data_IF_735186522114
#
_entry.id   IF_735186522114
#
_cell.length_a   1.000
_cell.length_b   1.000
_cell.length_c   1.000
_cell.angle_alpha   90.00
_cell.angle_beta   90.00
_cell.angle_gamma   90.00
#
_symmetry.space_group_name_H-M   'P 1'
#
loop_
_entity.id
_entity.type
_entity.pdbx_description
1 polymer ?
#
# COMPACT_ATOMS: atom_id res chain seq x y z
N UNK A 1 76.07 -33.74 -14.42
CA UNK A 1 75.50 -33.32 -13.17
C UNK A 1 74.10 -32.78 -12.87
N UNK A 2 72.68 -33.92 -12.76
CA UNK A 2 71.81 -33.48 -12.35
C UNK A 2 71.21 -34.27 -11.38
N UNK A 3 70.79 -33.48 -10.03
CA UNK A 3 70.03 -34.37 -9.20
C UNK A 3 69.09 -33.38 -8.67
N UNK A 4 67.48 -34.56 -9.37
CA UNK A 4 66.70 -35.29 -7.96
C UNK A 4 66.32 -34.44 -6.68
N UNK A 5 64.74 -34.57 -6.73
CA UNK A 5 63.80 -34.57 -5.78
C UNK A 5 63.22 -33.35 -5.16
N UNK A 6 62.49 -33.55 -4.15
CA UNK A 6 61.30 -34.03 -3.93
C UNK A 6 60.40 -33.04 -2.53
N UNK A 7 59.23 -32.64 -3.16
CA UNK A 7 58.34 -32.38 -1.73
C UNK A 7 58.48 -31.65 -0.88
N UNK A 8 57.93 -30.40 -0.90
CA UNK A 8 56.77 -30.60 0.52
C UNK A 8 55.49 -29.60 0.49
N UNK A 9 54.77 -30.05 0.96
CA UNK A 9 53.20 -29.46 1.02
C UNK A 9 53.25 -28.75 2.29
N UNK A 10 52.86 -27.76 2.53
CA UNK A 10 52.16 -26.97 3.68
C UNK A 10 50.72 -25.97 3.65
N UNK A 11 49.40 -26.76 4.42
CA UNK A 11 48.06 -26.73 4.64
C UNK A 11 48.41 -25.25 5.63
N UNK A 12 47.66 -24.21 4.79
CA UNK A 12 47.48 -23.24 5.70
C UNK A 12 45.69 -22.52 5.08
N UNK A 13 45.07 -23.37 5.83
CA UNK A 13 43.49 -23.34 6.73
C UNK A 13 43.39 -21.59 6.94
N UNK A 14 42.93 -20.66 5.97
CA UNK A 14 42.82 -19.73 5.58
C UNK A 14 41.03 -19.37 6.05
N UNK A 15 40.23 -19.49 7.53
CA UNK A 15 38.95 -19.19 7.43
C UNK A 15 38.36 -17.98 7.62
N UNK A 16 38.21 -17.48 6.03
CA UNK A 16 37.68 -15.84 5.68
C UNK A 16 36.23 -15.49 6.17
N UNK A 17 35.80 -15.62 7.82
CA UNK A 17 34.66 -14.96 7.70
C UNK A 17 34.03 -13.68 6.87
N UNK A 18 33.67 -13.89 6.12
CA UNK A 18 32.73 -12.83 5.04
C UNK A 18 31.26 -12.55 5.70
N UNK A 19 31.42 -12.03 6.66
CA UNK A 19 29.57 -11.18 7.34
C UNK A 19 28.98 -10.47 5.80
N UNK A 20 27.86 -11.43 5.41
CA UNK A 20 27.06 -10.30 5.09
C UNK A 20 26.46 -9.47 5.44
N UNK A 21 27.25 -8.40 5.01
CA UNK A 21 26.05 -6.68 6.11
C UNK A 21 24.65 -6.85 5.25
N UNK A 22 23.78 -7.13 6.31
CA UNK A 22 22.17 -7.28 5.91
C UNK A 22 21.83 -6.52 5.48
N UNK A 23 21.44 -6.37 3.68
CA UNK A 23 20.47 -5.37 3.17
C UNK A 23 19.32 -5.71 3.62
N UNK A 24 18.37 -5.48 4.47
CA UNK A 24 17.03 -5.48 5.27
C UNK A 24 16.39 -5.23 3.60
N UNK A 25 16.40 -5.68 2.77
CA UNK A 25 15.57 -5.62 1.52
C UNK A 25 14.09 -5.32 2.40
N UNK A 26 13.56 -4.48 1.97
CA UNK A 26 12.22 -3.86 2.83
C UNK A 26 11.15 -4.63 1.23
N UNK A 27 10.94 -5.88 2.19
CA UNK A 27 9.93 -6.54 1.49
C UNK A 27 8.46 -5.88 1.59
N UNK A 28 8.19 -4.70 0.46
CA UNK A 28 6.78 -4.06 0.23
C UNK A 28 5.71 -5.21 0.28
N UNK A 29 4.99 -5.30 1.57
CA UNK A 29 3.51 -5.92 1.63
C UNK A 29 2.17 -4.89 0.65
N UNK A 30 1.99 -6.27 0.10
CA UNK A 30 0.83 -5.34 -0.61
C UNK A 30 -0.76 -6.26 0.32
N UNK A 31 -1.28 -5.46 0.53
CA UNK A 31 -2.69 -5.48 1.17
C UNK A 31 -3.33 -5.71 -0.49
N UNK A 32 -3.56 -6.63 -1.24
CA UNK A 32 -4.80 -6.91 -1.91
C UNK A 32 -5.99 -6.88 -2.00
N UNK A 33 -6.71 -6.46 -2.97
CA UNK A 33 -8.47 -6.15 -2.78
C UNK A 33 -8.59 -7.07 -4.35
N UNK A 34 -9.25 -7.75 -4.01
CA UNK A 34 -10.19 -8.11 -5.31
C UNK A 34 -10.83 -7.32 -6.37
N UNK A 35 -10.76 -5.39 -6.07
CA UNK A 35 -11.20 -4.51 -6.79
C UNK A 35 -10.48 -3.86 -7.00
N UNK A 36 -9.34 -4.43 -7.72
CA UNK A 36 -8.35 -3.56 -8.54
C UNK A 36 -7.65 -2.38 -7.80
N UNK A 37 -8.02 -2.65 -6.39
CA UNK A 37 -6.95 -1.51 -5.67
C UNK A 37 -6.30 -2.53 -4.81
N UNK A 38 -4.98 -1.96 -4.59
CA UNK A 38 -3.96 -2.15 -3.26
C UNK A 38 -3.03 -1.08 -2.71
N UNK A 39 -2.74 -1.55 -1.36
CA UNK A 39 -1.92 -1.05 -0.58
C UNK A 39 -0.30 -1.49 -0.26
N UNK A 40 0.61 -0.79 -0.50
CA UNK A 40 1.71 -1.15 -0.54
C UNK A 40 2.77 -0.24 0.62
N UNK A 41 2.94 -1.25 1.43
CA UNK A 41 3.82 -0.21 2.92
C UNK A 41 5.22 0.04 2.24
N UNK A 42 6.30 1.00 2.50
CA UNK A 42 7.20 1.18 2.79
C UNK A 42 7.95 2.08 3.66
N UNK A 43 8.43 2.66 5.11
CA UNK A 43 8.78 2.74 5.93
C UNK A 43 7.73 3.75 6.82
N UNK A 44 7.37 5.16 6.47
CA UNK A 44 6.39 6.06 6.97
C UNK A 44 5.48 6.11 5.59
N UNK A 45 5.53 5.76 4.57
CA UNK A 45 4.75 6.05 3.39
C UNK A 45 4.29 4.58 3.01
N UNK A 46 2.42 4.83 2.36
CA UNK A 46 1.64 3.95 2.00
C UNK A 46 1.72 4.31 0.53
N UNK A 47 1.87 3.06 -0.21
CA UNK A 47 1.71 3.56 -2.06
C UNK A 47 0.08 2.81 -2.11
N UNK A 48 -0.59 3.46 -2.64
CA UNK A 48 -1.51 2.97 -3.36
C UNK A 48 -1.61 2.54 -4.92
N UNK A 49 -1.95 1.33 -5.07
CA UNK A 49 -2.59 0.78 -6.61
C UNK A 49 -3.71 1.03 -7.14
N UNK A 50 -4.01 1.66 -7.79
CA UNK A 50 -4.82 1.74 -8.63
C UNK A 50 -5.26 0.87 -10.13
N UNK A 51 -6.25 0.10 -10.60
CA UNK A 51 -6.87 -0.20 -11.75
C UNK A 51 -6.50 1.51 -12.51
N UNK A 52 -5.84 1.01 -13.82
CA UNK A 52 -6.08 2.55 -14.89
C UNK A 52 -7.68 3.09 -15.08
N UNK A 53 -8.45 2.18 -15.28
CA UNK A 53 -10.17 2.91 -15.18
C UNK A 53 -10.20 3.46 -14.17
N UNK A 54 -9.93 3.84 -13.24
CA UNK A 54 -10.43 4.33 -11.94
C UNK A 54 -10.16 5.82 -12.15
N UNK A 55 -10.99 6.83 -11.58
CA UNK A 55 -10.52 8.30 -11.59
C UNK A 55 -11.34 8.60 -10.28
N UNK A 56 -11.00 10.39 -9.89
CA UNK A 56 -11.37 10.67 -8.53
C UNK A 56 -10.93 10.18 -7.34
N UNK A 57 -9.91 9.92 -7.13
CA UNK A 57 -9.10 9.21 -6.32
C UNK A 57 -8.72 9.84 -5.00
N UNK A 58 -9.51 9.66 -3.97
CA UNK A 58 -9.55 9.94 -2.66
C UNK A 58 -8.58 8.74 -1.38
N UNK A 59 -7.76 9.03 -1.11
CA UNK A 59 -7.22 8.11 0.06
C UNK A 59 -7.60 8.91 1.28
N UNK A 60 -7.95 8.29 2.48
CA UNK A 60 -7.89 9.07 4.06
C UNK A 60 -7.29 8.16 4.94
N UNK A 61 -6.67 9.07 5.93
CA UNK A 61 -5.57 8.24 7.15
C UNK A 61 -6.73 8.08 7.93
N UNK A 62 -6.47 7.95 9.16
CA UNK A 62 -7.32 8.35 10.31
C UNK A 62 -6.50 7.38 11.51
N UNK A 63 -6.15 8.18 12.67
CA UNK A 63 -5.30 7.52 13.53
C UNK A 63 -4.82 7.92 15.10
N UNK A 64 -4.48 7.70 15.84
CA UNK A 64 -4.23 7.92 17.19
C UNK A 64 -4.22 9.34 17.55
N UNK A 65 -4.62 9.83 18.83
CA UNK A 65 -4.49 11.59 18.93
C UNK A 65 -4.73 12.28 17.77
N UNK A 66 -5.94 12.17 17.39
CA UNK A 66 -6.88 12.62 16.08
C UNK A 66 -5.96 12.73 14.75
N UNK A 67 -4.81 12.07 14.30
CA UNK A 67 -4.21 12.15 13.58
C UNK A 67 -5.26 12.17 12.48
N UNK A 68 -4.93 13.09 11.26
CA UNK A 68 -6.21 12.68 10.06
C UNK A 68 -5.47 13.44 8.83
N UNK A 69 -5.56 13.16 7.66
CA UNK A 69 -4.80 13.47 6.57
C UNK A 69 -6.23 12.52 5.42
N UNK A 70 -5.74 13.63 3.99
CA UNK A 70 -6.47 13.09 3.10
C UNK A 70 -6.03 13.58 1.55
N UNK A 71 -5.74 12.54 1.04
CA UNK A 71 -5.16 13.07 -0.42
C UNK A 71 -6.29 12.83 -1.39
N UNK A 72 -5.84 13.55 -2.82
CA UNK A 72 -7.17 13.41 -3.68
C UNK A 72 -6.30 13.51 -4.76
N UNK A 73 -6.25 12.59 -5.71
CA UNK A 73 -5.96 12.76 -7.52
C UNK A 73 -6.90 12.26 -8.13
N UNK A 74 -7.08 12.83 -9.41
CA UNK A 74 -8.08 13.06 -10.41
C UNK A 74 -7.35 11.28 -11.20
N UNK A 75 -6.70 10.84 -11.64
CA UNK A 75 -6.08 10.27 -12.93
C UNK A 75 -5.28 9.56 -12.04
N UNK A 76 -4.64 8.57 -11.39
CA UNK A 76 -3.57 8.00 -10.21
C UNK A 76 -3.79 8.12 -9.36
N UNK A 77 -3.25 6.57 -8.51
CA UNK A 77 -3.90 6.77 -6.95
C UNK A 77 -2.26 7.37 -6.14
N UNK A 78 -2.72 8.47 -5.31
CA UNK A 78 -1.69 8.76 -4.82
C UNK A 78 -1.49 8.24 -3.84
N UNK A 79 0.16 8.59 -3.61
CA UNK A 79 0.92 7.84 -2.02
C UNK A 79 0.43 8.27 -1.11
N UNK A 80 0.67 7.88 0.04
CA UNK A 80 0.65 8.84 1.51
C UNK A 80 1.12 8.98 2.39
N UNK A 81 1.89 10.11 3.02
CA UNK A 81 3.34 9.94 3.79
C UNK A 81 2.39 10.45 5.42
N UNK A 82 2.79 9.79 5.89
CA UNK A 82 2.19 10.39 7.66
C UNK A 82 3.17 10.98 7.93
N UNK A 83 3.82 11.82 7.83
CA UNK A 83 4.22 13.15 8.69
C UNK A 83 4.23 14.32 7.74
N UNK A 84 3.56 14.58 6.66
CA UNK A 84 3.00 15.31 5.88
C UNK A 84 1.56 15.76 6.29
N UNK A 85 1.05 15.50 7.06
CA UNK A 85 -0.34 15.29 7.94
C UNK A 85 -0.12 15.68 9.50
N UNK A 86 0.88 15.63 9.77
CA UNK A 86 1.16 15.96 11.16
C UNK A 86 1.99 15.13 12.32
N UNK A 87 2.29 15.49 13.31
CA UNK A 87 3.06 14.26 14.29
C UNK A 87 2.38 12.83 14.40
N UNK A 88 3.29 12.06 14.00
CA UNK A 88 3.30 10.71 13.59
C UNK A 88 3.48 10.03 15.14
N UNK A 89 2.32 9.71 15.72
CA UNK A 89 2.30 8.64 17.04
C UNK A 89 2.57 7.13 17.28
N UNK A 90 3.01 6.81 17.71
CA UNK A 90 3.22 5.04 17.70
C UNK A 90 1.41 4.31 17.47
N UNK A 91 0.92 3.55 17.12
CA UNK A 91 -0.19 2.96 17.25
C UNK A 91 -0.65 2.75 15.87
N UNK A 92 -1.91 2.19 15.87
CA UNK A 92 -3.30 1.51 14.70
C UNK A 92 -3.62 2.47 14.10
N UNK A 93 -2.94 2.66 12.85
CA UNK A 93 -3.85 3.59 11.55
C UNK A 93 -5.18 2.91 10.51
N UNK A 94 -6.26 3.51 10.42
CA UNK A 94 -6.69 3.02 9.40
C UNK A 94 -6.66 3.63 8.25
N UNK A 95 -6.53 3.21 6.77
CA UNK A 95 -6.64 3.87 5.65
C UNK A 95 -8.17 3.49 4.98
N UNK A 96 -8.74 4.20 4.34
CA UNK A 96 -9.83 4.45 3.25
C UNK A 96 -9.35 4.74 1.72
N UNK A 97 -9.42 4.02 0.52
CA UNK A 97 -9.34 4.59 -0.62
C UNK A 97 -10.75 4.38 -1.02
N UNK A 98 -11.24 5.63 -1.94
CA UNK A 98 -12.25 5.72 -2.82
C UNK A 98 -12.21 5.97 -4.07
N UNK A 99 -12.53 5.40 -4.79
CA UNK A 99 -12.08 5.84 -6.52
C UNK A 99 -13.57 5.96 -7.09
N UNK A 100 -13.92 6.55 -8.02
CA UNK A 100 -15.06 6.13 -9.45
C UNK A 100 -14.60 5.59 -10.85
N UNK A 101 -15.34 4.12 -11.03
CA UNK A 101 -14.86 3.61 -12.18
C UNK A 101 -15.47 4.10 -13.41
N UNK A 102 -15.46 3.75 -14.59
CA UNK A 102 -15.91 4.06 -15.95
C UNK A 102 -17.53 3.55 -15.77
N UNK A 103 -18.30 2.53 -15.17
CA UNK A 103 -19.01 1.92 -15.23
C UNK A 103 -20.50 3.14 -14.39
N UNK A 104 -21.50 2.75 -14.91
CA UNK A 104 -22.43 3.28 -14.60
C UNK A 104 -23.49 2.66 -13.74
N UNK A 105 -23.61 3.19 -12.22
CA UNK A 105 -24.43 2.87 -11.04
C UNK A 105 -25.90 1.89 -11.78
N UNK A 106 -26.46 1.02 -11.67
CA UNK A 106 -27.50 0.38 -12.30
C UNK A 106 -28.37 1.19 -11.75
N UNK A 107 -29.16 2.14 -12.60
CA UNK A 107 -30.50 3.19 -12.06
C UNK A 107 -31.28 2.26 -11.49
N UNK A 108 -31.67 2.64 -10.38
CA UNK A 108 -32.77 2.21 -9.63
C UNK A 108 -33.91 3.00 -10.21
N UNK A 109 -34.67 2.84 -11.06
CA UNK A 109 -35.53 3.42 -11.34
C UNK A 109 -36.67 3.47 -10.29
N UNK A 110 -37.12 4.36 -9.94
CA UNK A 110 -38.49 5.40 -8.78
C UNK A 110 -38.42 6.07 -9.75
N UNK A 111 -39.31 5.25 -10.44
CA UNK A 111 -40.53 6.55 -11.78
C UNK A 111 -40.69 7.21 -11.03
N UNK A 112 -40.57 8.96 -11.29
CA UNK A 112 -40.22 9.92 -10.71
C UNK A 112 -42.35 10.21 -10.47
N UNK A 113 -42.98 10.15 -9.50
CA UNK A 113 -44.29 10.11 -9.08
C UNK A 113 -44.33 11.89 -9.21
N UNK A 114 -44.41 12.16 -10.13
CA UNK A 114 -44.91 13.62 -10.38
C UNK A 114 -44.34 14.60 -10.84
N UNK A 115 -44.20 14.19 -12.25
CA UNK A 115 -43.73 15.60 -13.48
C UNK A 115 -43.50 16.91 -12.95
N UNK A 116 -42.60 17.30 -12.34
CA UNK A 116 -42.87 19.06 -11.93
C UNK A 116 -42.26 19.64 -13.07
N UNK A 117 -42.03 19.84 -14.08
CA UNK A 117 -41.77 20.19 -15.40
C UNK A 117 -40.06 20.37 -14.92
N UNK A 118 -39.33 19.89 -14.55
CA UNK A 118 -37.78 20.31 -14.41
C UNK A 118 -37.19 19.27 -15.34
N UNK A 119 -36.56 19.40 -16.40
CA UNK A 119 -35.90 18.74 -17.10
C UNK A 119 -35.46 17.33 -16.10
N UNK A 120 -35.28 15.66 -16.14
CA UNK A 120 -34.91 14.88 -15.89
C UNK A 120 -33.21 14.70 -16.44
N UNK A 121 -32.33 15.80 -16.91
CA UNK A 121 -31.04 15.55 -17.41
C UNK A 121 -30.34 15.05 -16.08
N UNK A 122 -31.34 14.59 -15.35
CA UNK A 122 -30.00 13.96 -14.00
C UNK A 122 -28.81 12.74 -14.83
N UNK A 123 -27.51 13.71 -14.93
CA UNK A 123 -26.33 12.13 -15.19
C UNK A 123 -26.51 11.49 -14.29
N UNK A 124 -26.66 9.96 -15.18
CA UNK A 124 -26.33 9.07 -14.52
C UNK A 124 -25.10 8.94 -13.32
N UNK A 125 -25.27 8.22 -12.53
CA UNK A 125 -23.88 8.10 -11.20
C UNK A 125 -23.13 7.08 -11.35
N UNK A 126 -21.71 7.56 -11.58
CA UNK A 126 -21.08 6.22 -11.69
C UNK A 126 -21.04 5.05 -10.31
N UNK A 127 -20.65 4.13 -10.80
CA UNK A 127 -20.21 3.55 -10.04
C UNK A 127 -19.06 3.90 -9.02
N UNK A 128 -18.89 3.89 -7.74
CA UNK A 128 -17.71 3.68 -7.14
C UNK A 128 -17.37 2.51 -6.45
N UNK A 129 -16.04 2.62 -6.03
CA UNK A 129 -14.92 1.08 -5.37
C UNK A 129 -14.63 2.12 -3.98
N UNK A 130 -14.34 1.10 -2.80
CA UNK A 130 -13.70 1.06 -2.11
C UNK A 130 -13.41 0.23 -1.43
N UNK A 131 -12.01 0.60 -0.87
CA UNK A 131 -11.01 -0.54 -0.19
C UNK A 131 -10.40 0.27 1.01
N UNK A 132 -10.02 -0.61 2.01
CA UNK A 132 -9.99 0.00 3.53
C UNK A 132 -8.86 -1.62 4.23
N UNK A 133 -8.13 -0.68 4.93
CA UNK A 133 -7.09 -1.51 5.82
C UNK A 133 -6.89 -1.08 7.07
N UNK A 134 -6.19 -1.65 7.78
CA UNK A 134 -5.16 -1.04 8.84
C UNK A 134 -3.76 -1.32 8.84
N UNK A 135 -2.96 -0.76 9.81
CA UNK A 135 -1.57 -0.98 9.43
C UNK A 135 -0.93 -0.72 10.84
N UNK A 136 -0.16 -0.89 11.83
CA UNK A 136 0.71 -0.42 12.85
C UNK A 136 1.63 0.45 12.28
N UNK A 137 1.52 1.47 13.23
CA UNK A 137 3.12 2.13 13.18
C UNK A 137 3.94 2.15 14.73
N UNK A 138 4.99 1.95 14.26
CA UNK A 138 6.01 1.87 16.00
C UNK A 138 7.30 2.59 15.39
N UNK A 139 7.67 4.11 15.98
CA UNK A 139 9.32 4.27 15.92
C UNK A 139 8.41 5.17 14.47
N UNK A 140 7.44 5.36 14.65
CA UNK A 140 7.40 6.45 12.94
C UNK A 140 7.34 5.55 12.00
N UNK A 141 7.23 4.21 12.16
CA UNK A 141 8.08 3.46 10.71
C UNK A 141 6.38 2.51 10.78
N UNK A 142 5.88 2.59 9.62
CA UNK A 142 4.79 1.18 9.11
C UNK A 142 5.02 0.06 9.75
N UNK A 143 4.18 -0.64 10.46
CA UNK A 143 4.89 -2.46 10.63
C UNK A 143 3.72 -3.09 9.70
N UNK A 144 4.41 -3.90 9.13
CA UNK A 144 3.37 -5.08 8.39
C UNK A 144 3.58 -6.14 9.17
N UNK A 145 2.09 -6.63 9.41
CA UNK A 145 2.06 -7.98 10.24
C UNK A 145 2.64 -9.07 8.68
N UNK A 146 2.93 -10.16 8.74
CA UNK A 146 3.36 -11.18 8.02
C UNK A 146 2.24 -12.24 8.01
N UNK A 147 1.42 -12.18 7.68
CA UNK A 147 0.09 -13.65 7.59
C UNK A 147 0.86 -14.62 7.71
N UNK A 148 1.99 -14.88 7.69
CA UNK A 148 2.70 -16.03 7.87
C UNK A 148 3.05 -16.97 9.60
N UNK A 149 2.37 -16.15 10.32
CA UNK A 149 2.51 -16.33 12.04
C UNK A 149 1.09 -16.97 12.34
N UNK A 150 0.29 -16.67 11.50
CA UNK A 150 -1.06 -17.75 12.26
C UNK A 150 -0.97 -18.89 11.75
N UNK A 151 -0.66 -19.53 12.01
CA UNK A 151 -1.19 -21.10 12.13
C UNK A 151 0.20 -21.72 13.45
N UNK A 152 -0.70 -22.21 14.04
CA UNK A 152 -1.04 -22.89 15.74
C UNK A 152 -1.91 -24.02 16.15
#
# INVERSE_FOLDING_TARGET
MHRNRVAQIVVMLSLAFAVPVGGAAAQGLSAASDVGLSARFAGSRIYFDADPTYFNITVSVSGPDGYHGQVFSERRAPSFRLADFGEVADGVYRFEVTAATQAFARQAVREPSGYNGRDSTAQRPREGVSFSGNFRVENGQVLVFDNADQET
#
